data_IF_940837594960
#
_entry.id   IF_940837594960
#
_cell.length_a   1.000
_cell.length_b   1.000
_cell.length_c   1.000
_cell.angle_alpha   90.00
_cell.angle_beta   90.00
_cell.angle_gamma   90.00
#
_symmetry.space_group_name_H-M   'P 1'
#
loop_
_entity.id
_entity.type
_entity.pdbx_description
1 polymer ?
#
# COMPACT_ATOMS: atom_id res chain seq x y z
N UNK A 1 -15.27 19.45 4.17
CA UNK A 1 -15.13 19.30 2.76
C UNK A 1 -14.07 18.98 1.83
N UNK A 2 -13.09 19.31 2.30
CA UNK A 2 -11.67 18.25 1.97
C UNK A 2 -12.00 16.77 2.06
N UNK A 3 -12.68 15.98 2.96
CA UNK A 3 -13.01 15.03 3.49
C UNK A 3 -13.67 14.32 2.40
N UNK A 4 -14.63 14.92 2.09
CA UNK A 4 -15.66 14.40 0.71
C UNK A 4 -15.07 14.62 -0.73
N UNK A 5 -14.25 15.32 -0.78
CA UNK A 5 -13.57 15.65 -2.21
C UNK A 5 -13.08 13.78 -2.20
N UNK A 6 -11.91 13.76 -1.16
CA UNK A 6 -11.16 12.88 -0.61
C UNK A 6 -11.63 11.18 -0.75
N UNK A 7 -12.92 11.06 -0.41
CA UNK A 7 -13.84 9.93 -0.17
C UNK A 7 -14.13 9.65 -1.91
N UNK A 8 -14.76 10.55 -2.56
CA UNK A 8 -15.01 10.58 -3.80
C UNK A 8 -13.89 10.34 -4.97
N UNK A 9 -13.06 10.62 -4.53
CA UNK A 9 -11.59 10.49 -4.56
C UNK A 9 -11.29 9.13 -5.12
N UNK A 10 -11.02 8.30 -3.91
CA UNK A 10 -11.08 7.17 -3.43
C UNK A 10 -11.75 6.11 -3.97
N UNK A 11 -13.24 6.05 -3.91
CA UNK A 11 -14.09 5.54 -4.91
C UNK A 11 -14.13 5.33 -6.03
N UNK A 12 -13.64 6.65 -6.45
CA UNK A 12 -13.00 6.20 -8.54
C UNK A 12 -11.74 5.36 -8.28
N UNK A 13 -10.96 5.61 -7.34
CA UNK A 13 -9.86 4.82 -7.35
C UNK A 13 -9.59 3.28 -7.18
N UNK A 14 -10.63 3.22 -5.87
CA UNK A 14 -10.95 1.87 -5.82
C UNK A 14 -12.18 0.96 -7.13
N UNK A 15 -12.80 1.96 -7.51
CA UNK A 15 -13.39 1.06 -8.70
C UNK A 15 -12.87 0.79 -10.05
N UNK A 16 -11.35 1.88 -10.66
CA UNK A 16 -10.38 2.02 -11.19
C UNK A 16 -9.55 0.72 -10.98
N UNK A 17 -8.90 0.05 -9.56
CA UNK A 17 -8.24 -0.76 -9.30
C UNK A 17 -9.15 -1.74 -9.88
N UNK A 18 -10.24 -1.93 -9.13
CA UNK A 18 -10.69 -3.58 -9.58
C UNK A 18 -11.45 -3.82 -10.98
N UNK A 19 -11.48 -2.77 -11.85
CA UNK A 19 -11.90 -3.11 -13.62
C UNK A 19 -10.68 -3.71 -14.13
N UNK A 20 -11.12 -4.96 -14.45
CA UNK A 20 -10.35 -5.91 -14.72
C UNK A 20 -9.54 -6.82 -14.37
N UNK A 21 -9.62 -6.63 -12.96
CA UNK A 21 -8.84 -7.41 -12.17
C UNK A 21 -9.43 -8.94 -11.83
N UNK A 22 -7.83 -9.99 -12.71
CA UNK A 22 -8.42 -11.13 -12.76
C UNK A 22 -7.61 -11.95 -11.94
N UNK A 23 -6.42 -11.76 -11.07
CA UNK A 23 -5.55 -12.55 -10.08
C UNK A 23 -6.48 -12.87 -8.95
N UNK A 24 -7.47 -12.63 -8.61
CA UNK A 24 -8.24 -13.50 -7.42
C UNK A 24 -8.20 -12.55 -6.45
N UNK A 25 -8.25 -12.78 -4.92
CA UNK A 25 -8.86 -12.43 -3.76
C UNK A 25 -6.94 -12.27 -3.03
N UNK A 26 -6.19 -13.20 -3.25
CA UNK A 26 -4.67 -13.12 -2.55
C UNK A 26 -4.26 -11.92 -2.97
N UNK A 27 -4.32 -11.11 -4.03
CA UNK A 27 -3.65 -9.74 -4.38
C UNK A 27 -4.76 -8.99 -4.99
N UNK A 28 -5.66 -8.73 -4.80
CA UNK A 28 -7.10 -7.81 -5.02
C UNK A 28 -7.69 -7.37 -3.66
N UNK A 29 -9.23 -7.13 -4.20
CA UNK A 29 -9.66 -6.12 -3.41
C UNK A 29 -9.53 -6.30 -1.66
N UNK A 30 -9.33 -7.67 -1.22
CA UNK A 30 -9.09 -8.18 0.40
C UNK A 30 -8.10 -7.51 0.95
N UNK A 31 -6.87 -7.65 -0.05
CA UNK A 31 -5.91 -7.47 0.08
C UNK A 31 -5.54 -5.86 -0.04
N UNK A 32 -6.21 -4.98 -0.83
CA UNK A 32 -6.19 -3.46 -1.11
C UNK A 32 -6.44 -2.75 0.09
N UNK A 33 -7.82 -3.76 0.69
CA UNK A 33 -8.39 -3.27 2.36
C UNK A 33 -7.43 -3.61 3.22
N UNK A 34 -7.08 -4.72 3.15
CA UNK A 34 -5.94 -5.33 4.64
C UNK A 34 -4.95 -3.61 4.74
N UNK A 35 -3.93 -3.69 3.60
CA UNK A 35 -3.19 -2.62 3.54
C UNK A 35 -3.95 -1.03 3.40
N UNK A 36 -5.15 -1.05 3.53
CA UNK A 36 -5.35 0.38 3.79
C UNK A 36 -5.75 0.31 5.41
N UNK A 37 -6.34 -0.49 5.45
CA UNK A 37 -6.48 -0.58 7.73
C UNK A 37 -5.24 -0.83 7.85
N UNK A 38 -4.28 -1.26 7.48
CA UNK A 38 -2.96 -1.29 8.03
C UNK A 38 -2.56 0.12 8.21
N UNK A 39 -2.14 0.21 7.28
CA UNK A 39 -1.97 1.81 6.96
C UNK A 39 -2.69 3.18 7.89
N UNK A 40 -3.34 3.21 8.45
CA UNK A 40 -4.44 3.92 9.29
C UNK A 40 -3.68 3.50 10.51
N UNK A 41 -3.43 2.14 10.79
CA UNK A 41 -3.03 1.89 12.03
C UNK A 41 -1.51 1.90 12.62
N UNK A 42 -0.72 2.23 11.32
CA UNK A 42 0.57 2.59 11.51
C UNK A 42 0.63 3.93 11.45
N UNK A 43 -0.49 4.76 11.31
CA UNK A 43 -0.07 6.47 10.92
C UNK A 43 0.38 7.03 12.09
N UNK A 44 1.24 7.74 12.11
CA UNK A 44 1.85 8.51 12.93
C UNK A 44 1.92 10.03 12.69
N UNK A 45 2.30 10.92 13.19
CA UNK A 45 2.61 12.28 13.12
C UNK A 45 3.60 12.53 11.93
N UNK A 46 3.07 13.17 11.04
CA UNK A 46 3.79 13.18 9.08
C UNK A 46 3.54 12.26 8.49
N UNK A 47 2.56 11.17 8.58
CA UNK A 47 2.12 10.69 7.46
C UNK A 47 1.23 10.98 6.81
N UNK A 48 1.21 11.10 5.32
CA UNK A 48 0.17 11.62 4.71
C UNK A 48 -0.86 10.67 4.14
N UNK A 49 -2.06 10.19 5.33
CA UNK A 49 -2.79 8.93 4.43
C UNK A 49 -4.04 9.63 3.41
N UNK A 50 -3.86 10.26 2.53
CA UNK A 50 -4.35 10.42 1.21
C UNK A 50 -3.54 9.32 0.28
N UNK A 51 -2.19 9.59 0.41
CA UNK A 51 -1.41 9.30 -0.04
C UNK A 51 -1.72 7.46 0.03
N UNK A 52 -0.83 7.08 1.27
CA UNK A 52 -1.31 5.73 2.21
C UNK A 52 -2.64 4.70 1.37
N UNK A 53 -3.80 5.59 1.64
CA UNK A 53 -4.68 5.05 1.38
C UNK A 53 -4.94 4.73 -0.49
N UNK A 54 -4.16 5.93 -1.36
CA UNK A 54 -3.84 5.45 -2.47
C UNK A 54 -3.33 4.85 -3.09
N UNK A 55 -2.15 3.99 -2.78
CA UNK A 55 -1.20 3.24 -2.14
C UNK A 55 -1.62 1.98 -2.03
N UNK A 56 -2.65 1.94 -1.44
CA UNK A 56 -3.17 0.38 -0.98
C UNK A 56 -4.13 -0.30 -2.37
N UNK A 57 -4.60 0.48 -2.72
CA UNK A 57 -5.28 0.16 -3.68
C UNK A 57 -4.29 -0.03 -5.32
N UNK A 58 -3.22 1.01 -5.63
CA UNK A 58 -2.70 0.89 -6.90
C UNK A 58 -1.53 0.24 -7.16
N UNK A 59 -1.08 0.09 -5.75
CA UNK A 59 0.48 -0.56 -5.90
C UNK A 59 0.41 -1.68 -6.54
N UNK A 60 -0.46 -2.89 -6.20
CA UNK A 60 -0.94 -4.12 -6.60
C UNK A 60 -1.58 -3.77 -8.74
N UNK A 61 -2.19 -3.11 -9.11
CA UNK A 61 -3.00 -2.94 -9.88
C UNK A 61 -2.43 -4.18 -10.93
N UNK A 62 -0.94 -3.60 -11.36
CA UNK A 62 -0.79 -4.10 -12.16
C UNK A 62 0.63 -5.29 -12.58
N UNK A 63 0.04 -6.06 -11.37
CA UNK A 63 0.61 -7.58 -11.20
C UNK A 63 0.05 -8.00 -12.79
N UNK A 64 1.16 -9.05 -12.58
CA UNK A 64 1.03 -10.17 -14.23
C UNK A 64 0.46 -11.73 -13.56
N UNK A 65 0.86 -12.14 -12.32
CA UNK A 65 0.59 -13.34 -12.32
C UNK A 65 0.51 -12.88 -10.34
N UNK A 66 0.15 -14.55 -9.82
CA UNK A 66 0.34 -14.89 -8.41
C UNK A 66 1.37 -15.03 -7.74
N UNK A 67 2.58 -14.68 -8.72
CA UNK A 67 4.16 -15.06 -7.71
C UNK A 67 4.63 -14.28 -7.57
N UNK A 68 6.03 -14.24 -7.75
CA UNK A 68 6.81 -13.18 -7.33
C UNK A 68 6.83 -11.87 -8.24
N UNK A 69 6.31 -12.06 -9.47
CA UNK A 69 6.62 -11.03 -9.90
C UNK A 69 6.93 -9.12 -9.30
N UNK A 70 7.94 -9.34 -9.19
CA UNK A 70 9.16 -8.41 -8.70
C UNK A 70 8.90 -7.14 -9.17
N UNK A 71 9.02 -6.69 -10.38
CA UNK A 71 8.44 -5.95 -11.23
C UNK A 71 7.02 -4.77 -11.19
N UNK A 72 6.39 -5.44 -10.43
CA UNK A 72 4.85 -4.90 -10.43
C UNK A 72 4.89 -3.17 -9.99
N UNK A 73 5.41 -2.97 -8.82
CA UNK A 73 5.80 -2.07 -8.24
C UNK A 73 6.56 -1.03 -9.17
N UNK A 74 7.40 -0.68 -9.97
CA UNK A 74 7.44 -0.17 -11.86
C UNK A 74 6.33 0.12 -11.76
N UNK A 75 6.10 -0.75 -12.58
CA UNK A 75 4.83 -0.81 -13.36
C UNK A 75 3.97 0.02 -12.99
N UNK A 76 3.28 -0.28 -11.64
CA UNK A 76 2.33 0.45 -11.11
C UNK A 76 3.13 2.28 -11.17
N UNK A 77 4.10 2.28 -10.79
CA UNK A 77 4.78 3.70 -10.71
C UNK A 77 4.49 4.07 -12.13
N UNK A 78 4.69 3.29 -13.65
CA UNK A 78 4.70 4.09 -14.56
C UNK A 78 3.27 4.24 -15.29
N UNK A 79 2.32 3.72 -15.07
CA UNK A 79 1.45 3.45 -15.13
C UNK A 79 0.30 4.38 -14.31
N UNK A 80 1.34 4.87 -13.06
CA UNK A 80 0.22 6.35 -12.36
C UNK A 80 0.60 7.32 -12.97
N UNK A 81 1.74 7.78 -14.25
CA UNK A 81 1.78 9.04 -15.02
C UNK A 81 1.11 9.37 -15.71
N UNK A 82 0.20 8.37 -16.47
CA UNK A 82 -0.61 9.73 -17.73
C UNK A 82 -2.08 9.44 -16.53
N UNK A 83 -2.12 8.91 -15.19
CA UNK A 83 -3.28 9.07 -14.50
C UNK A 83 -3.19 10.23 -13.45
N UNK A 84 -2.05 11.27 -13.73
CA UNK A 84 -1.58 12.51 -13.34
C UNK A 84 -2.99 13.59 -13.08
N UNK A 85 -3.32 13.66 -14.74
CA UNK A 85 -4.32 14.52 -15.08
C UNK A 85 -5.62 14.33 -15.18
N UNK A 86 -6.16 13.16 -15.01
CA UNK A 86 -6.87 12.32 -15.06
C UNK A 86 -7.87 12.20 -13.63
N UNK A 87 -7.30 10.76 -13.70
CA UNK A 87 -7.83 9.77 -11.50
C UNK A 87 -7.42 10.39 -10.88
N UNK A 88 -6.57 11.18 -10.55
CA UNK A 88 -5.23 11.88 -9.81
C UNK A 88 -5.10 13.05 -9.22
N UNK A 89 -6.30 14.10 -10.30
CA UNK A 89 -5.84 15.27 -10.81
C UNK A 89 -6.13 16.36 -9.13
N UNK A 90 -6.55 15.78 -8.49
CA UNK A 90 -6.73 16.08 -6.94
C UNK A 90 -5.45 16.06 -6.04
N UNK A 91 -4.88 15.44 -6.56
CA UNK A 91 -3.30 14.99 -5.95
C UNK A 91 -1.89 16.45 -5.85
N UNK A 92 -1.83 16.79 -4.97
CA UNK A 92 -0.51 17.97 -5.21
C UNK A 92 0.51 17.23 -5.77
N UNK A 93 1.52 18.27 -6.27
CA UNK A 93 2.54 17.24 -6.96
C UNK A 93 3.81 16.19 -5.97
N UNK A 94 3.84 17.13 -4.85
CA UNK A 94 4.11 15.95 -3.55
C UNK A 94 3.64 15.07 -2.94
N UNK A 95 2.17 14.93 -3.53
CA UNK A 95 1.54 13.40 -2.75
C UNK A 95 1.72 12.56 -4.02
N UNK A 96 1.51 13.35 -4.79
CA UNK A 96 1.73 12.28 -6.25
C UNK A 96 3.44 12.16 -6.55
N UNK A 97 4.17 12.43 -6.27
CA UNK A 97 5.47 11.79 -6.14
C UNK A 97 5.96 10.79 -4.96
N UNK A 98 5.06 10.94 -3.79
CA UNK A 98 5.02 10.22 -2.56
C UNK A 98 4.52 9.23 -3.09
N UNK A 99 2.96 8.97 -3.48
CA UNK A 99 2.17 7.93 -4.08
C UNK A 99 3.24 6.76 -5.16
N UNK A 100 3.48 7.94 -6.22
CA UNK A 100 4.41 7.57 -7.23
C UNK A 100 5.85 6.25 -6.69
N UNK A 101 7.04 7.04 -5.66
CA UNK A 101 7.34 6.39 -5.23
C UNK A 101 7.37 5.41 -4.13
N UNK A 102 6.45 5.68 -3.80
CA UNK A 102 5.65 4.30 -2.87
C UNK A 102 5.80 3.20 -3.46
N UNK A 103 4.81 3.43 -4.86
CA UNK A 103 4.56 2.07 -5.54
C UNK A 103 5.79 1.96 -6.44
N UNK A 104 6.71 2.75 -6.83
CA UNK A 104 7.81 1.71 -7.80
C UNK A 104 8.96 1.10 -6.85
N UNK A 105 8.96 1.33 -5.37
CA UNK A 105 10.31 0.79 -4.51
C UNK A 105 9.50 -0.02 -3.43
N UNK A 106 8.50 -0.03 -3.57
CA UNK A 106 7.63 -1.13 -2.54
C UNK A 106 8.04 -2.70 -2.43
N UNK A 107 8.48 -3.08 -3.65
CA UNK A 107 8.92 -4.61 -4.18
C UNK A 107 10.63 -4.67 -3.91
N UNK A 108 10.91 -3.37 -4.09
CA UNK A 108 12.77 -3.60 -3.94
C UNK A 108 13.23 -2.50 -2.85
N UNK A 109 13.05 -1.82 -2.56
CA UNK A 109 13.66 -1.16 -1.28
C UNK A 109 13.31 -1.50 0.26
N UNK A 110 13.77 -1.63 1.21
CA UNK A 110 13.42 -2.07 2.50
C UNK A 110 12.33 -0.82 3.26
N UNK A 111 13.37 0.41 3.18
CA UNK A 111 13.23 1.58 3.81
C UNK A 111 13.49 2.74 2.44
N UNK A 112 13.08 4.13 3.07
CA UNK A 112 13.72 4.94 1.90
C UNK A 112 13.76 6.38 2.82
N UNK A 113 13.38 6.61 4.19
CA UNK A 113 13.78 7.30 5.33
C UNK A 113 12.54 8.57 5.23
N UNK A 114 11.54 8.58 4.17
CA UNK A 114 10.50 9.12 3.97
C UNK A 114 9.03 8.69 4.88
N UNK A 115 8.38 9.07 5.96
CA UNK A 115 7.52 8.07 6.91
C UNK A 115 6.39 8.40 5.96
N UNK A 116 6.06 8.33 5.48
CA UNK A 116 4.77 7.99 4.52
C UNK A 116 5.39 6.96 3.64
N UNK A 117 6.13 7.25 2.70
CA UNK A 117 6.30 5.72 2.11
C UNK A 117 7.25 4.65 2.75
N UNK A 118 7.47 5.03 3.83
CA UNK A 118 7.90 3.69 4.42
C UNK A 118 6.68 2.97 5.33
N UNK A 119 5.39 3.61 5.65
CA UNK A 119 4.32 3.48 6.32
C UNK A 119 3.50 2.34 5.08
N UNK A 120 3.56 3.07 4.18
CA UNK A 120 3.30 2.20 2.86
C UNK A 120 3.72 0.73 2.93
N UNK A 121 5.19 0.55 2.61
CA UNK A 121 5.49 -0.26 2.52
C UNK A 121 4.92 -1.44 3.92
N UNK A 122 5.42 -1.01 4.74
CA UNK A 122 4.84 -1.75 6.26
C UNK A 122 3.65 -2.16 6.25
N UNK A 123 2.58 -1.13 5.79
CA UNK A 123 0.86 -1.85 5.34
C UNK A 123 0.98 -2.73 4.35
N UNK A 124 1.54 -2.80 3.71
CA UNK A 124 1.81 -4.29 2.73
C UNK A 124 2.46 -5.33 3.08
N UNK A 125 3.54 -5.28 3.84
CA UNK A 125 3.96 -6.28 4.41
C UNK A 125 3.53 -6.89 5.80
N UNK A 126 2.38 -6.36 6.62
CA UNK A 126 2.07 -6.85 7.24
C UNK A 126 0.76 -7.59 7.44
N UNK A 127 -0.19 -7.60 5.67
CA UNK A 127 -0.75 -8.23 5.24
C UNK A 127 -0.06 -9.83 4.37
N UNK A 128 1.24 -10.14 4.37
CA UNK A 128 1.48 -11.11 4.23
C UNK A 128 1.65 -12.21 4.82
N UNK A 129 0.61 -11.78 5.80
CA UNK A 129 -0.06 -12.88 6.60
C UNK A 129 -0.94 -13.83 5.95
N UNK A 130 -1.51 -13.21 4.41
CA UNK A 130 -2.72 -13.80 3.57
C UNK A 130 -1.86 -15.06 2.50
N UNK A 131 -0.12 -14.52 2.63
CA UNK A 131 0.01 -16.12 2.26
C UNK A 131 0.82 -16.37 2.92
N UNK A 132 0.39 -16.64 4.02
CA UNK A 132 1.32 -17.44 4.85
C UNK A 132 2.56 -17.07 5.63
N UNK A 133 2.99 -16.20 5.28
CA UNK A 133 4.27 -15.51 5.49
C UNK A 133 4.01 -14.57 6.83
N UNK A 134 4.75 -15.20 8.22
CA UNK A 134 4.55 -13.89 9.03
C UNK A 134 5.49 -12.55 9.29
N UNK A 135 4.89 -11.92 9.67
CA UNK A 135 6.00 -10.06 9.07
C UNK A 135 7.01 -10.71 10.27
N UNK A 136 8.20 -10.13 9.83
CA UNK A 136 9.01 -9.84 10.37
C UNK A 136 9.37 -8.16 10.64
N UNK A 137 9.56 -7.85 12.12
CA UNK A 137 10.00 -6.97 12.62
C UNK A 137 11.28 -6.35 11.53
N UNK A 138 12.20 -7.24 11.29
CA UNK A 138 13.58 -7.12 10.88
C UNK A 138 12.97 -6.19 9.20
N UNK A 139 11.91 -6.82 8.68
CA UNK A 139 11.72 -6.34 7.55
C UNK A 139 10.93 -4.85 7.47
N UNK A 140 10.52 -4.63 8.71
CA UNK A 140 9.73 -3.41 8.41
C UNK A 140 10.50 -1.94 8.37
N UNK A 141 10.00 -1.14 7.67
CA UNK A 141 10.72 0.02 7.50
C UNK A 141 10.53 1.18 8.96
N UNK A 142 9.18 1.22 9.53
CA UNK A 142 9.11 2.29 10.43
C UNK A 142 9.19 1.24 11.78
N UNK A 143 9.19 2.46 12.43
CA UNK A 143 9.50 2.03 14.45
C UNK A 143 7.72 0.89 14.62
N UNK A 144 6.84 2.08 14.08
CA UNK A 144 5.24 1.42 14.49
C UNK A 144 5.35 0.06 13.58
N UNK A 145 5.61 -0.02 12.47
CA UNK A 145 5.41 -1.30 11.98
C UNK A 145 6.37 -2.84 12.72
N UNK A 146 7.30 -2.38 12.89
CA UNK A 146 8.24 -2.94 13.47
C UNK A 146 7.50 -3.29 15.03
N UNK A 147 6.80 -2.46 15.78
CA UNK A 147 6.02 -3.24 16.86
C UNK A 147 4.98 -3.88 16.82
N UNK A 148 4.11 -3.19 15.67
CA UNK A 148 3.05 -4.05 15.47
C UNK A 148 3.44 -5.37 14.55
N UNK A 149 4.71 -5.94 13.96
CA UNK A 149 5.06 -7.16 13.42
C UNK A 149 5.67 -8.08 14.61
N UNK A 150 5.65 -7.55 15.69
CA UNK A 150 6.22 -8.13 16.90
C UNK A 150 5.06 -8.56 18.11
N UNK A 151 3.68 -7.60 17.74
CA UNK A 151 2.38 -8.12 18.24
C UNK A 151 1.99 -8.96 17.59
N UNK A 152 1.70 -8.94 16.42
CA UNK A 152 1.18 -10.09 15.43
C UNK A 152 1.60 -11.63 15.55
N UNK A 153 3.83 -11.46 16.22
CA UNK A 153 4.21 -13.02 16.47
C UNK A 153 3.67 -13.45 17.61
N UNK A 154 3.64 -12.42 18.81
CA UNK A 154 2.76 -12.91 20.25
C UNK A 154 1.54 -13.48 20.38
N UNK A 155 0.67 -12.67 19.73
CA UNK A 155 -0.45 -13.38 19.13
C UNK A 155 -1.18 -14.51 18.45
N UNK A 156 -0.25 -14.81 17.86
CA UNK A 156 -0.45 -16.39 16.90
C UNK A 156 0.26 -17.04 18.13
N UNK A 157 1.57 -16.89 19.18
CA UNK A 157 1.99 -17.84 19.70
C UNK A 157 1.04 -18.16 20.98
N UNK A 158 -0.01 -17.55 21.32
CA UNK A 158 -0.79 -17.72 22.22
C UNK A 158 -2.36 -18.50 21.85
N UNK A 159 -2.26 -18.85 20.06
CA UNK A 159 -3.24 -19.88 20.18
C UNK A 159 -2.71 -20.97 19.35
N UNK A 160 -1.56 -21.24 19.71
CA UNK A 160 -0.78 -22.26 19.31
C UNK A 160 -0.90 -23.50 20.36
#
# INVERSE_FOLDING_TARGET
MEDKEFEELRQRVIEFAAAGWELGRTHGMEHWRNVESNGHRLAVEGVNLRVVTLFAYLHDKWRRDNFRDINHGIRAAHNLVPLRDTLLKELTDEEFDLLYNACKHHTVCHHTGDITIDTCFDADRLDLVRCGIQPDPRGMATERGKELARQMRRDKSHKD
#
